data_IF_337224435895
#
_entry.id   IF_337224435895
#
_cell.length_a   1.000
_cell.length_b   1.000
_cell.length_c   1.000
_cell.angle_alpha   90.00
_cell.angle_beta   90.00
_cell.angle_gamma   90.00
#
_symmetry.space_group_name_H-M   'P 1'
#
loop_
_entity.id
_entity.type
_entity.pdbx_description
1 polymer ?
#
# COMPACT_ATOMS: atom_id res chain seq x y z
N UNK A 1 3.73 12.77 2.24
CA UNK A 1 2.87 12.02 2.40
C UNK A 1 2.86 10.21 1.10
N UNK A 2 3.14 9.32 1.77
CA UNK A 2 2.80 8.03 0.79
C UNK A 2 1.67 8.13 0.03
N UNK A 3 2.29 7.94 -1.23
CA UNK A 3 0.31 8.18 -2.18
C UNK A 3 -0.54 6.47 -1.76
N UNK A 4 -1.62 7.65 -1.68
CA UNK A 4 -2.65 6.42 -1.12
C UNK A 4 -3.43 5.90 -2.81
N UNK A 5 -3.85 4.94 -2.61
CA UNK A 5 -3.99 4.40 -3.81
C UNK A 5 -5.46 3.26 -3.70
N UNK A 6 -6.45 3.42 -4.73
CA UNK A 6 -7.63 2.44 -4.43
C UNK A 6 -6.96 1.38 -6.01
N UNK A 7 -6.90 0.22 -5.34
CA UNK A 7 -7.14 -0.75 -6.54
C UNK A 7 -8.32 -1.80 -6.19
N UNK A 8 -8.40 -2.69 -7.12
CA UNK A 8 -9.68 -3.71 -7.45
C UNK A 8 -9.52 -5.11 -7.97
N UNK A 9 -8.07 -5.17 -8.29
CA UNK A 9 -7.62 -6.29 -8.71
C UNK A 9 -6.12 -6.96 -8.04
N UNK A 10 -6.13 -7.87 -8.15
CA UNK A 10 -4.55 -8.45 -7.15
C UNK A 10 -3.50 -8.94 -8.71
N UNK A 11 -1.91 -8.63 -9.20
CA UNK A 11 -1.48 -8.13 -7.82
C UNK A 11 -1.71 -6.57 -8.22
N UNK A 12 -1.71 -5.80 -7.13
CA UNK A 12 -0.93 -4.68 -6.49
C UNK A 12 0.22 -4.39 -6.76
N UNK A 13 0.68 -3.87 -7.13
CA UNK A 13 2.71 -3.44 -7.86
C UNK A 13 2.92 -1.80 -7.03
N UNK A 14 3.28 -1.71 -6.46
CA UNK A 14 4.12 -0.19 -5.78
C UNK A 14 5.07 -0.14 -6.18
N UNK A 15 5.96 0.37 -7.26
CA UNK A 15 7.11 0.62 -7.49
C UNK A 15 7.69 1.72 -6.69
N UNK A 16 9.08 1.43 -6.49
CA UNK A 16 9.99 2.56 -5.24
C UNK A 16 11.20 2.82 -6.49
N UNK A 17 11.25 4.20 -6.16
CA UNK A 17 12.59 4.64 -6.80
C UNK A 17 14.24 4.14 -6.31
N UNK A 18 15.17 4.28 -6.95
CA UNK A 18 16.41 3.60 -6.21
C UNK A 18 16.63 4.01 -5.25
N UNK A 19 16.53 5.36 -4.27
CA UNK A 19 16.82 6.18 -3.39
C UNK A 19 16.39 5.52 -1.99
N UNK A 20 15.05 5.01 -2.15
CA UNK A 20 14.21 4.03 -1.30
C UNK A 20 14.71 2.74 -0.95
N UNK A 21 15.46 2.23 -1.71
CA UNK A 21 16.32 0.81 -1.57
C UNK A 21 16.93 0.60 -0.26
N UNK A 22 16.85 -0.39 0.19
CA UNK A 22 16.72 -1.05 2.05
C UNK A 22 15.64 0.39 3.18
N UNK A 23 15.13 0.30 2.62
CA UNK A 23 14.06 1.29 3.37
C UNK A 23 12.85 0.24 3.98
N UNK A 24 12.00 0.18 4.73
CA UNK A 24 10.70 -0.20 5.03
C UNK A 24 9.52 0.17 4.91
N UNK A 25 8.73 -0.47 3.97
CA UNK A 25 7.60 0.01 3.07
C UNK A 25 6.45 -0.46 4.40
N UNK A 26 5.74 0.26 5.15
CA UNK A 26 4.51 -0.40 5.51
C UNK A 26 3.06 -0.16 4.83
N UNK A 27 2.71 -1.07 4.50
CA UNK A 27 1.29 -1.25 3.92
C UNK A 27 0.44 -1.57 5.05
N UNK A 28 -1.08 -0.47 4.89
CA UNK A 28 -2.20 -0.18 5.41
C UNK A 28 -3.07 -0.42 4.41
N UNK A 29 -4.00 -1.31 4.14
CA UNK A 29 -4.78 -1.78 3.37
C UNK A 29 -6.70 -1.45 4.09
N UNK A 30 -7.57 -0.92 2.91
CA UNK A 30 -8.93 -0.94 3.49
C UNK A 30 -9.81 -1.68 2.35
N UNK A 31 -10.84 -2.09 2.38
CA UNK A 31 -11.64 -1.86 1.29
C UNK A 31 -12.92 -0.74 1.80
N UNK A 32 -13.06 -0.27 -0.18
CA UNK A 32 -13.93 1.24 0.09
C UNK A 32 -15.13 0.77 -0.78
N UNK A 33 -16.20 0.99 -0.68
CA UNK A 33 -17.57 0.66 -1.26
C UNK A 33 -17.64 1.40 -2.43
N UNK A 34 -18.72 1.32 -3.27
CA UNK A 34 -19.00 2.18 -4.23
C UNK A 34 -19.81 3.49 -3.92
N UNK A 35 -20.19 3.27 -2.57
CA UNK A 35 -20.44 4.77 -2.14
C UNK A 35 -19.63 5.57 -1.59
N UNK A 36 -18.60 5.01 -1.42
CA UNK A 36 -16.89 5.59 -0.89
C UNK A 36 -16.84 5.49 0.65
N UNK A 37 -17.56 4.51 1.58
CA UNK A 37 -17.38 3.83 2.55
C UNK A 37 -16.40 3.00 2.74
N UNK A 38 -15.35 3.83 3.60
CA UNK A 38 -14.53 2.94 4.24
C UNK A 38 -15.03 2.00 5.50
N UNK A 39 -14.20 0.47 5.26
CA UNK A 39 -13.88 -0.15 5.63
C UNK A 39 -12.67 -0.02 7.10
N UNK A 40 -12.77 -0.85 7.59
CA UNK A 40 -11.69 -0.63 8.88
C UNK A 40 -10.12 -1.17 8.37
N UNK A 41 -8.95 -0.78 8.51
CA UNK A 41 -7.98 -0.70 8.40
C UNK A 41 -7.54 -1.85 8.73
N UNK A 42 -6.87 -2.86 7.63
CA UNK A 42 -6.23 -4.38 8.09
C UNK A 42 -4.85 -4.15 8.92
N UNK A 43 -4.27 -5.33 9.53
CA UNK A 43 -3.08 -5.10 9.83
C UNK A 43 -1.79 -4.50 9.23
N UNK A 44 -0.98 -4.09 9.89
CA UNK A 44 0.22 -3.27 9.32
C UNK A 44 0.83 -4.25 8.86
N UNK A 45 0.72 -4.23 7.23
CA UNK A 45 2.05 -5.04 6.64
C UNK A 45 3.47 -4.01 6.76
N UNK A 46 4.84 -4.76 6.66
CA UNK A 46 6.02 -4.38 6.52
C UNK A 46 6.70 -5.00 5.14
N UNK A 47 7.23 -4.39 4.48
CA UNK A 47 8.19 -5.44 3.58
C UNK A 47 9.54 -4.14 3.54
N UNK A 48 10.71 -4.71 2.76
CA UNK A 48 11.68 -4.09 2.77
C UNK A 48 12.10 -3.81 0.93
N UNK A 49 12.29 -2.39 0.84
CA UNK A 49 12.43 -2.38 -0.50
C UNK A 49 13.83 -2.60 -1.05
N UNK A 50 14.05 -3.58 -1.95
CA UNK A 50 14.91 -4.30 -2.89
C UNK A 50 15.80 -2.95 -3.02
N UNK A 51 17.28 -3.31 -2.87
CA UNK A 51 18.32 -2.05 -3.31
C UNK A 51 18.40 -2.23 -4.97
#
# INVERSE_FOLDING_TARGET
MPPVTLDTRTPCVLDFDGPDGGKNAHYLLRWVNTRGEKGPWSETATATVGA
#
